data_IF_780137235888
#
_entry.id   IF_780137235888
#
_cell.length_a   1.000
_cell.length_b   1.000
_cell.length_c   1.000
_cell.angle_alpha   90.00
_cell.angle_beta   90.00
_cell.angle_gamma   90.00
#
_symmetry.space_group_name_H-M   'P 1'
#
loop_
_entity.id
_entity.type
_entity.pdbx_description
1 polymer ?
#
# COMPACT_ATOMS: atom_id res chain seq x y z
N UNK A 1 7.81 14.56 -3.61
CA UNK A 1 7.12 13.26 -3.84
C UNK A 1 8.20 12.80 -4.68
N UNK A 2 8.31 12.05 -3.80
CA UNK A 2 9.62 10.83 -3.81
C UNK A 2 9.21 10.05 -4.13
N UNK A 3 10.62 9.35 -4.91
CA UNK A 3 11.24 8.21 -5.67
C UNK A 3 10.59 6.91 -4.71
N UNK A 4 10.36 5.85 -5.36
CA UNK A 4 10.04 4.48 -3.98
C UNK A 4 11.10 3.65 -4.54
N UNK A 5 11.91 3.52 -3.23
CA UNK A 5 12.92 2.55 -3.48
C UNK A 5 12.59 1.11 -3.50
N UNK A 6 13.16 0.56 -4.38
CA UNK A 6 12.92 -1.10 -4.71
C UNK A 6 14.09 -2.13 -4.23
N UNK A 7 13.74 -3.11 -4.75
CA UNK A 7 14.59 -4.36 -4.15
C UNK A 7 15.62 -4.19 -5.48
N UNK A 8 16.44 -4.71 -5.07
CA UNK A 8 17.43 -5.20 -6.30
C UNK A 8 17.26 -5.99 -7.11
N UNK A 9 16.61 -6.85 -6.68
CA UNK A 9 16.34 -7.62 -7.73
C UNK A 9 14.43 -8.30 -8.09
N UNK A 10 14.03 -8.09 -6.51
CA UNK A 10 12.52 -8.20 -6.16
C UNK A 10 11.42 -7.21 -6.49
N UNK A 11 10.00 -7.61 -7.40
CA UNK A 11 9.12 -6.22 -7.31
C UNK A 11 8.58 -6.48 -5.45
N UNK A 12 8.21 -5.46 -5.34
CA UNK A 12 7.92 -4.55 -3.95
C UNK A 12 6.68 -4.28 -4.12
N UNK A 13 5.89 -5.02 -2.99
CA UNK A 13 4.67 -4.50 -2.74
C UNK A 13 4.61 -3.26 -2.08
N UNK A 14 4.35 -2.49 -2.32
CA UNK A 14 4.23 -1.00 -1.19
C UNK A 14 2.81 -0.86 -0.98
N UNK A 15 2.46 -0.57 0.13
CA UNK A 15 1.18 -0.08 0.52
C UNK A 15 1.07 1.31 0.30
N UNK A 16 -0.34 1.93 -0.17
CA UNK A 16 -0.15 3.50 -0.81
C UNK A 16 -2.01 3.60 -0.21
N UNK A 17 -2.07 5.14 -0.32
CA UNK A 17 -3.20 5.38 -0.20
C UNK A 17 -3.51 6.38 -1.33
N UNK A 18 -4.87 6.12 -2.16
CA UNK A 18 -5.15 7.12 -3.15
C UNK A 18 -5.64 8.51 -2.64
N UNK A 19 -4.31 9.59 -3.24
CA UNK A 19 -4.83 11.43 -2.79
C UNK A 19 -4.99 11.80 -4.28
N UNK A 20 -6.60 12.24 -4.86
CA UNK A 20 -6.22 12.66 -5.82
C UNK A 20 -5.74 12.04 -7.16
N UNK A 21 -6.13 11.06 -6.98
CA UNK A 21 -6.12 10.48 -8.42
C UNK A 21 -4.57 9.65 -8.26
N UNK A 22 -3.36 9.95 -7.56
CA UNK A 22 -2.43 9.54 -7.14
C UNK A 22 -1.94 8.54 -6.04
N UNK A 23 -0.95 7.67 -6.25
CA UNK A 23 -0.82 6.53 -5.56
C UNK A 23 0.34 7.20 -4.46
N UNK A 24 0.29 7.53 -2.93
CA UNK A 24 0.92 7.85 -2.28
C UNK A 24 1.33 6.68 -1.22
N UNK A 25 2.73 6.43 -1.22
CA UNK A 25 3.44 5.46 -0.56
C UNK A 25 2.95 5.90 1.23
N UNK A 26 2.68 5.02 2.08
CA UNK A 26 3.00 4.59 3.62
C UNK A 26 4.31 4.60 3.77
N UNK A 27 4.36 5.37 5.14
CA UNK A 27 5.39 5.10 6.00
C UNK A 27 5.95 3.42 6.41
N UNK A 28 5.11 2.94 6.77
CA UNK A 28 5.01 1.49 7.36
C UNK A 28 5.01 0.53 6.03
N UNK A 29 5.77 0.68 5.53
CA UNK A 29 5.92 0.00 4.22
C UNK A 29 7.13 -1.00 4.23
N UNK A 30 7.53 -1.64 5.21
CA UNK A 30 8.73 -2.58 5.65
C UNK A 30 8.15 -3.68 5.56
N UNK A 31 9.05 -5.43 5.91
CA UNK A 31 8.53 -6.29 6.16
C UNK A 31 8.14 -6.34 7.43
N UNK A 32 6.45 -7.40 7.60
CA UNK A 32 5.75 -7.70 8.40
C UNK A 32 5.15 -6.35 9.10
N UNK A 33 5.54 -4.84 8.66
CA UNK A 33 4.38 -4.34 8.99
C UNK A 33 3.20 -4.09 8.53
N UNK A 34 2.48 -4.94 9.19
CA UNK A 34 0.58 -4.51 8.78
C UNK A 34 0.20 -3.47 8.85
N UNK A 35 0.71 -2.58 9.98
CA UNK A 35 -0.29 -1.26 10.14
C UNK A 35 -0.05 -0.32 8.66
N UNK A 36 0.68 -0.14 7.67
CA UNK A 36 1.04 0.24 6.20
C UNK A 36 -0.59 -0.91 5.81
N UNK A 37 -0.60 -2.23 5.64
CA UNK A 37 -1.90 -2.94 4.89
C UNK A 37 -3.42 -1.94 5.55
N UNK A 38 -2.87 -2.32 6.88
CA UNK A 38 -4.33 -2.15 7.26
C UNK A 38 -4.89 -1.00 6.96
N UNK A 39 -4.31 0.09 6.92
CA UNK A 39 -4.58 1.47 6.47
C UNK A 39 -4.23 1.97 5.10
N UNK A 40 -3.97 1.21 4.30
CA UNK A 40 -3.79 1.39 2.81
C UNK A 40 -4.45 1.29 1.78
N UNK A 41 -5.10 1.92 0.79
CA UNK A 41 -6.37 1.77 -0.22
C UNK A 41 -5.82 0.82 -0.85
N UNK A 42 -4.49 0.23 -1.19
CA UNK A 42 -4.15 -1.21 -2.51
C UNK A 42 -2.30 -0.81 -1.59
N UNK A 43 -1.74 -1.89 -2.98
CA UNK A 43 -0.42 -2.11 -2.80
C UNK A 43 -0.26 -2.01 -3.98
N UNK A 44 1.15 -0.70 -4.26
CA UNK A 44 1.43 -0.59 -5.87
C UNK A 44 2.58 -1.33 -5.82
N UNK A 45 2.40 -2.16 -6.96
CA UNK A 45 3.37 -2.97 -7.58
C UNK A 45 4.76 -2.42 -8.06
N UNK A 46 5.47 -2.16 -7.23
CA UNK A 46 7.43 -1.85 -7.90
C UNK A 46 8.10 -2.67 -8.19
N UNK A 47 8.69 -2.46 -9.47
CA UNK A 47 9.75 -3.17 -10.17
C UNK A 47 10.96 -3.03 -9.49
N UNK A 48 11.49 -3.95 -9.82
CA UNK A 48 12.94 -4.14 -9.35
C UNK A 48 13.95 -2.51 -9.47
N UNK A 49 14.51 -2.20 -8.72
CA UNK A 49 15.69 -0.36 -8.81
C UNK A 49 14.08 0.38 -8.58
N UNK A 50 12.85 0.36 -7.80
CA UNK A 50 11.90 1.13 -7.50
C UNK A 50 11.56 1.88 -8.33
N UNK A 51 10.26 3.10 -8.52
CA UNK A 51 9.48 3.83 -8.79
C UNK A 51 9.92 5.20 -9.02
N UNK A 52 9.85 5.94 -9.97
CA UNK A 52 10.05 7.19 -10.06
C UNK A 52 8.61 8.28 -9.99
N UNK A 53 8.80 9.02 -9.20
CA UNK A 53 7.72 10.36 -9.03
C UNK A 53 7.00 10.41 -10.53
N UNK A 54 5.38 10.09 -10.67
CA UNK A 54 4.64 10.08 -11.98
C UNK A 54 4.71 8.86 -12.49
N UNK A 55 5.69 8.09 -13.01
CA UNK A 55 5.89 6.84 -13.19
C UNK A 55 4.42 6.01 -12.86
N UNK A 56 3.87 5.44 -14.10
CA UNK A 56 2.25 4.73 -13.49
C UNK A 56 2.82 3.19 -13.38
N UNK A 57 2.18 2.71 -12.28
CA UNK A 57 2.30 1.13 -11.67
C UNK A 57 1.08 1.44 -11.35
N UNK A 58 0.78 -0.28 -12.03
CA UNK A 58 -0.29 -1.03 -11.32
C UNK A 58 -0.02 -1.37 -9.69
N UNK A 59 -2.06 -0.87 -9.61
CA UNK A 59 -2.29 -1.30 -7.93
C UNK A 59 -3.07 -2.70 -7.52
N UNK A 60 -2.85 -3.08 -7.09
CA UNK A 60 -3.44 -4.28 -6.55
C UNK A 60 -4.61 -3.40 -5.29
N UNK A 61 -5.23 -3.74 -5.44
CA UNK A 61 -7.19 -2.69 -4.60
C UNK A 61 -6.81 -4.39 -3.29
N UNK A 62 -6.92 -4.03 -2.08
CA UNK A 62 -6.96 -4.50 -1.20
C UNK A 62 -8.80 -4.68 -0.97
N UNK A 63 -9.30 -5.83 0.02
CA UNK A 63 -10.38 -5.75 -0.21
C UNK A 63 -11.46 -5.88 1.04
N UNK A 64 -10.60 -4.91 2.51
CA UNK A 64 -11.05 -4.59 3.09
C UNK A 64 -10.98 -2.49 2.68
N UNK A 65 -11.93 -2.17 3.37
CA UNK A 65 -12.14 -0.59 2.90
C UNK A 65 -11.05 0.39 3.93
N UNK A 66 -10.38 1.19 3.00
CA UNK A 66 -9.64 1.77 4.02
C UNK A 66 -10.79 2.72 4.76
N UNK A 67 -10.75 2.70 5.97
CA UNK A 67 -11.48 3.56 6.55
C UNK A 67 -11.93 5.21 5.99
N UNK A 68 -13.13 5.06 5.64
CA UNK A 68 -14.21 5.98 5.92
C UNK A 68 -15.72 5.38 5.70
N UNK A 69 -16.61 5.03 6.63
CA UNK A 69 -17.61 4.57 6.30
C UNK A 69 -17.92 2.66 5.85
N UNK A 70 -16.49 2.21 6.36
CA UNK A 70 -16.46 0.47 6.28
C UNK A 70 -17.18 -0.10 7.48
N UNK A 71 -18.18 -0.88 6.74
CA UNK A 71 -18.70 -1.84 7.83
C UNK A 71 -17.78 -2.93 8.40
N UNK A 72 -17.50 -3.14 9.79
CA UNK A 72 -16.13 -3.41 10.81
C UNK A 72 -16.74 -5.15 9.79
N UNK A 73 -15.73 -6.11 10.15
CA UNK A 73 -15.50 -7.26 9.50
C UNK A 73 -16.43 -7.67 11.17
N UNK A 74 -17.00 -8.44 11.35
CA UNK A 74 -17.51 -9.08 12.66
C UNK A 74 -16.66 -9.11 13.58
N UNK A 75 -16.28 -8.39 14.44
CA UNK A 75 -15.70 -8.63 15.53
C UNK A 75 -15.21 -9.69 16.45
N UNK A 76 -14.17 -10.10 16.82
CA UNK A 76 -14.26 -11.38 17.27
C UNK A 76 -13.25 -11.22 18.76
N UNK A 77 -13.78 -11.20 20.11
CA UNK A 77 -13.14 -11.11 21.15
C UNK A 77 -11.98 -12.17 21.21
N UNK A 78 -10.85 -11.08 21.69
CA UNK A 78 -9.47 -13.04 22.24
C UNK A 78 -9.72 -13.40 23.24
N UNK A 79 -9.61 -14.67 23.34
CA UNK A 79 -9.55 -15.74 24.75
C UNK A 79 -8.50 -15.49 25.35
#
# INVERSE_FOLDING_TARGET
>A
RDEVPGHPHDTRLVPVVRRGGHAVPLRYNGPAMLRGIAAADGLAVVPPGGARPGQELDVLDLSWPAAEGAVPAQGACFT
#
